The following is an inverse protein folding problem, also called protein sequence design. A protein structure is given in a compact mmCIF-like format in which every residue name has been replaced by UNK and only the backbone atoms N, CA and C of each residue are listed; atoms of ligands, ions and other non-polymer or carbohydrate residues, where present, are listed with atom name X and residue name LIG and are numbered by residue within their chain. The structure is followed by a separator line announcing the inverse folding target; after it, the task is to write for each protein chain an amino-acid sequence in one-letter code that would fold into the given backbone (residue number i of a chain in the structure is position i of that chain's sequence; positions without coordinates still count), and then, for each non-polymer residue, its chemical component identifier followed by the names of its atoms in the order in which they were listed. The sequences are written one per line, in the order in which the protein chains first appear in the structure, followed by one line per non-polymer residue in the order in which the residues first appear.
data_IF_311905385668
#
_entry.id   IF_311905385668
#
_cell.length_a   1.000
_cell.length_b   1.000
_cell.length_c   1.000
_cell.angle_alpha   90.00
_cell.angle_beta   90.00
_cell.angle_gamma   90.00
#
_symmetry.space_group_name_H-M   'P 1'
#
loop_
_entity.id
_entity.type
_entity.pdbx_description
1 polymer ?
#
# COMPACT_ATOMS: atom_id res chain seq x y z
N UNK A 1 -8.45 23.45 5.05
CA UNK A 1 -8.02 24.50 5.97
C UNK A 1 -7.52 23.91 7.32
N UNK A 2 -8.48 24.23 8.38
CA UNK A 2 -8.77 24.16 9.66
C UNK A 2 -8.23 22.59 10.36
N UNK A 3 -8.46 21.39 9.11
CA UNK A 3 -7.86 20.38 9.57
C UNK A 3 -6.33 20.10 9.70
N UNK A 4 -5.87 20.67 8.93
CA UNK A 4 -4.24 20.74 8.46
C UNK A 4 -4.11 20.88 10.12
N UNK A 5 -4.34 22.10 10.86
CA UNK A 5 -3.77 22.82 11.70
C UNK A 5 -3.98 21.94 12.91
N UNK A 6 -5.07 20.93 13.01
CA UNK A 6 -4.80 19.81 14.26
C UNK A 6 -4.29 18.64 13.86
N UNK A 7 -3.90 18.51 12.71
CA UNK A 7 -3.25 17.31 12.20
C UNK A 7 -1.88 17.90 12.64
N UNK A 8 -1.57 18.63 12.43
CA UNK A 8 -0.12 19.24 12.65
C UNK A 8 -0.01 19.28 14.35
N UNK A 9 -0.65 19.67 15.20
CA UNK A 9 -0.30 19.30 16.57
C UNK A 9 -0.77 18.29 17.11
N UNK A 10 -1.21 17.04 16.49
CA UNK A 10 -1.04 15.83 16.75
C UNK A 10 0.28 15.16 16.44
N UNK A 11 0.57 15.46 15.61
CA UNK A 11 2.44 15.07 15.03
C UNK A 11 3.27 15.70 15.99
N UNK A 12 3.07 17.12 16.29
CA UNK A 12 3.41 17.61 17.57
C UNK A 12 3.82 17.34 18.79
N UNK A 13 2.58 16.69 18.97
CA UNK A 13 2.46 16.20 20.51
C UNK A 13 3.08 14.30 20.00
N UNK A 14 3.19 13.94 19.38
CA UNK A 14 3.84 12.45 18.61
C UNK A 14 5.46 13.01 18.77
N UNK A 15 5.86 13.68 18.45
CA UNK A 15 7.17 14.24 18.43
C UNK A 15 7.69 14.51 19.57
N UNK A 16 6.74 15.40 20.55
CA UNK A 16 7.37 15.86 21.62
C UNK A 16 7.33 14.70 22.92
N UNK A 17 6.54 13.50 22.62
CA UNK A 17 6.26 12.39 23.29
C UNK A 17 7.69 11.97 23.48
N UNK A 18 7.91 11.25 22.03
CA UNK A 18 9.46 11.08 21.38
C UNK A 18 10.70 11.49 22.56
N UNK A 19 10.46 12.53 22.32
CA UNK A 19 11.48 13.89 23.08
C UNK A 19 11.82 13.47 24.74
N UNK A 20 9.86 13.09 25.35
CA UNK A 20 10.22 12.86 26.66
C UNK A 20 10.67 11.48 26.94
N UNK A 21 10.32 10.54 26.55
CA UNK A 21 10.76 9.09 27.07
C UNK A 21 11.98 9.07 26.01
N UNK A 22 13.26 9.43 26.93
CA UNK A 22 14.67 9.62 26.22
C UNK A 22 15.46 8.49 25.74
N UNK A 23 16.13 8.91 24.29
CA UNK A 23 16.04 8.35 23.15
C UNK A 23 17.13 6.81 23.60
N UNK A 24 17.80 7.09 24.13
CA UNK A 24 18.96 5.86 25.16
C UNK A 24 18.01 5.15 25.82
N UNK A 25 17.05 5.27 26.53
CA UNK A 25 15.94 4.49 27.33
C UNK A 25 15.19 3.35 26.17
N UNK A 26 14.59 4.34 25.17
CA UNK A 26 14.18 2.95 24.03
C UNK A 26 15.02 2.53 23.59
N UNK A 27 16.17 2.71 23.25
CA UNK A 27 16.93 2.30 22.16
C UNK A 27 17.53 0.59 22.78
N UNK A 28 18.16 1.03 23.82
CA UNK A 28 18.47 -0.16 25.04
C UNK A 28 17.11 -1.35 25.38
N UNK A 29 15.59 -0.54 25.45
CA UNK A 29 14.43 -1.60 25.56
C UNK A 29 13.90 -2.07 23.91
N UNK A 30 14.65 -2.00 23.17
CA UNK A 30 14.34 -2.54 21.90
C UNK A 30 12.90 -1.84 21.68
N UNK A 31 11.99 -0.62 22.46
CA UNK A 31 11.04 0.22 21.73
C UNK A 31 11.15 1.10 20.99
N UNK A 32 12.35 1.54 20.10
CA UNK A 32 12.40 2.44 19.10
C UNK A 32 11.75 2.52 18.39
N UNK A 33 10.93 3.52 17.58
CA UNK A 33 10.37 3.38 16.37
C UNK A 33 11.15 4.36 15.45
N UNK A 34 10.26 4.39 14.16
CA UNK A 34 10.88 5.41 13.31
C UNK A 34 11.11 7.06 13.49
N UNK A 35 10.13 7.54 14.25
CA UNK A 35 10.27 9.09 14.57
C UNK A 35 11.55 8.90 15.44
N UNK A 36 11.51 8.42 16.56
CA UNK A 36 12.74 8.03 17.52
C UNK A 36 14.49 8.12 16.65
N UNK A 37 14.15 7.29 15.78
CA UNK A 37 15.58 6.95 14.77
C UNK A 37 15.67 8.55 13.91
N UNK A 38 14.48 9.50 13.16
CA UNK A 38 14.52 10.27 13.04
C UNK A 38 15.04 11.29 13.63
N UNK A 39 14.62 11.57 15.20
CA UNK A 39 15.27 12.49 16.28
C UNK A 39 16.81 12.45 16.12
N UNK A 40 17.23 11.03 16.19
CA UNK A 40 18.45 10.66 16.42
C UNK A 40 19.26 11.29 15.50
N UNK A 41 19.12 11.22 14.32
CA UNK A 41 19.64 11.37 13.11
C UNK A 41 19.54 13.08 12.72
N UNK A 42 18.55 13.49 13.47
CA UNK A 42 18.34 14.94 13.23
C UNK A 42 19.60 15.64 14.31
N UNK A 43 20.12 15.05 15.61
CA UNK A 43 20.69 15.10 16.25
C UNK A 43 22.65 15.06 16.10
N UNK A 44 22.47 13.77 15.55
CA UNK A 44 23.99 13.27 14.81
C UNK A 44 24.35 14.30 14.17
N UNK A 45 24.00 14.94 13.45
CA UNK A 45 24.38 16.03 12.30
C UNK A 45 25.24 15.45 10.98
N UNK A 46 24.91 13.82 10.90
CA UNK A 46 25.99 13.23 10.09
C UNK A 46 25.28 13.67 8.95
N UNK A 47 23.89 13.63 8.32
CA UNK A 47 23.66 14.22 7.20
C UNK A 47 23.68 15.40 6.45
N UNK A 48 24.16 15.19 5.22
CA UNK A 48 24.20 16.59 4.19
C UNK A 48 22.99 17.40 3.91
N UNK A 49 21.90 17.34 4.68
CA UNK A 49 20.56 17.76 4.47
C UNK A 49 19.90 18.19 6.10
N UNK A 50 19.92 19.42 6.43
CA UNK A 50 19.14 19.55 7.48
C UNK A 50 17.95 18.80 7.55
N UNK A 51 17.93 18.18 8.77
CA UNK A 51 16.27 17.35 9.30
C UNK A 51 15.77 18.03 9.97
N UNK A 52 14.54 18.65 9.48
CA UNK A 52 13.66 19.50 10.58
C UNK A 52 12.48 18.77 10.94
N UNK A 53 11.73 19.37 12.23
CA UNK A 53 10.21 18.96 12.89
C UNK A 53 9.55 18.54 11.20
N UNK A 54 9.40 20.09 10.51
CA UNK A 54 8.42 19.60 9.45
C UNK A 54 8.34 18.73 8.25
N UNK A 55 10.43 18.42 8.18
CA UNK A 55 10.31 16.61 7.71
C UNK A 55 10.10 15.57 8.22
N UNK A 56 9.96 15.27 9.75
CA UNK A 56 9.41 14.08 10.10
C UNK A 56 8.32 13.91 10.14
N UNK A 57 7.69 15.35 10.59
CA UNK A 57 5.93 14.88 10.39
C UNK A 57 5.42 14.85 9.22
N UNK A 58 6.22 15.55 8.04
CA UNK A 58 5.91 15.02 6.44
C UNK A 58 5.93 13.99 6.30
N UNK A 59 7.25 13.37 6.83
CA UNK A 59 7.74 11.28 6.51
C UNK A 59 6.05 10.69 7.58
N UNK A 60 5.99 10.97 8.80
CA UNK A 60 5.21 10.67 9.30
C UNK A 60 3.97 10.79 8.81
N UNK A 61 3.44 11.63 8.11
CA UNK A 61 2.00 11.96 8.17
C UNK A 61 1.38 11.03 6.60
N UNK A 62 3.10 11.29 5.98
CA UNK A 62 2.73 10.11 4.38
C UNK A 62 2.72 8.86 4.56
N UNK A 63 3.37 8.68 5.53
CA UNK A 63 3.53 7.06 5.92
C UNK A 63 2.00 6.86 6.39
N UNK A 64 1.07 7.30 7.38
CA UNK A 64 -0.08 7.08 8.00
C UNK A 64 -1.35 7.33 7.17
N UNK A 65 -1.23 8.29 6.41
CA UNK A 65 -1.77 8.32 5.31
C UNK A 65 -2.17 7.44 4.06
N UNK A 66 -1.04 7.31 4.06
CA UNK A 66 -0.98 5.67 2.45
C UNK A 66 -0.89 4.52 3.11
N UNK A 67 -0.54 4.10 4.32
CA UNK A 67 -1.31 3.25 5.28
C UNK A 67 -2.25 2.46 5.22
N UNK A 68 -3.09 3.95 5.71
CA UNK A 68 -4.66 3.56 6.52
C UNK A 68 -5.88 3.56 5.06
N UNK A 69 -5.63 4.44 4.43
CA UNK A 69 -6.61 4.78 3.59
C UNK A 69 -6.14 3.30 2.89
N UNK A 70 -5.17 2.82 2.05
CA UNK A 70 -4.72 2.08 0.96
C UNK A 70 -5.52 0.46 1.85
N UNK A 71 -5.08 0.21 3.04
CA UNK A 71 -4.65 -1.14 3.63
C UNK A 71 -6.57 -1.79 3.87
N UNK A 72 -7.40 -0.42 4.15
CA UNK A 72 -8.74 -0.62 4.62
C UNK A 72 -9.88 -1.28 3.60
N UNK A 73 -9.56 -0.73 2.44
CA UNK A 73 -10.58 -0.74 1.39
C UNK A 73 -10.43 -1.96 0.26
N UNK A 74 -9.78 -2.94 0.02
CA UNK A 74 -10.12 -3.46 -1.15
C UNK A 74 -10.11 -5.44 -1.09
N UNK A 75 -9.86 -5.55 -0.02
CA UNK A 75 -10.09 -7.23 -0.14
C UNK A 75 -11.04 -7.77 0.68
N UNK A 76 -11.74 -7.30 1.83
CA UNK A 76 -12.87 -7.95 2.22
C UNK A 76 -13.80 -7.79 1.77
N UNK A 77 -14.20 -6.94 1.18
CA UNK A 77 -15.85 -6.41 0.32
C UNK A 77 -15.87 -7.82 -0.80
N UNK A 78 -14.63 -7.25 -1.56
CA UNK A 78 -14.29 -8.39 -2.76
C UNK A 78 -14.76 -9.89 -2.74
N UNK A 79 -14.20 -10.34 -1.35
CA UNK A 79 -14.23 -11.66 -0.39
C UNK A 79 -15.66 -11.75 0.08
N UNK A 80 -16.16 -11.22 0.47
CA UNK A 80 -17.92 -10.66 1.25
C UNK A 80 -18.78 -10.98 -0.06
N UNK A 81 -18.32 -10.53 -1.08
CA UNK A 81 -19.54 -10.46 -2.22
C UNK A 81 -19.15 -11.79 -3.41
N UNK A 82 -17.89 -12.73 -2.95
CA UNK A 82 -17.41 -13.52 -3.99
C UNK A 82 -17.44 -14.68 -2.72
N UNK A 83 -18.53 -16.01 -2.33
CA UNK A 83 -18.68 -16.91 -1.44
C UNK A 83 -17.51 -18.00 -1.87
N UNK A 84 -17.80 -17.90 -3.34
CA UNK A 84 -17.08 -19.12 -3.35
C UNK A 84 -15.00 -18.83 -3.63
N UNK A 85 -15.15 -17.68 -4.15
CA UNK A 85 -13.52 -16.68 -3.71
C UNK A 85 -12.97 -16.91 -1.63
N UNK A 86 -13.89 -16.79 -1.25
CA UNK A 86 -13.29 -16.73 0.01
C UNK A 86 -13.08 -18.15 0.38
N UNK A 87 -14.15 -19.31 -0.14
CA UNK A 87 -14.10 -20.73 0.20
C UNK A 87 -12.53 -21.43 0.30
N UNK A 88 -12.14 -20.78 -1.26
CA UNK A 88 -10.91 -21.20 -2.04
C UNK A 88 -10.07 -20.46 -1.40
N UNK A 89 -10.03 -19.63 -0.76
CA UNK A 89 -9.04 -18.52 0.26
C UNK A 89 -8.65 -18.52 1.42
N UNK A 90 -9.98 -19.73 2.14
CA UNK A 90 -9.68 -20.41 3.14
C UNK A 90 -8.79 -21.50 3.35
N UNK A 91 -8.91 -22.03 1.80
CA UNK A 91 -7.99 -23.68 1.83
C UNK A 91 -6.65 -24.04 1.22
N UNK A 92 -6.46 -22.21 0.86
CA UNK A 92 -5.19 -22.36 0.06
C UNK A 92 -4.04 -21.54 1.17
N UNK A 93 -4.87 -20.40 2.14
CA UNK A 93 -3.82 -20.22 3.17
C UNK A 93 -3.53 -21.13 4.14
N UNK A 94 -3.94 -22.33 4.21
CA UNK A 94 -3.93 -23.48 4.88
C UNK A 94 -2.44 -23.69 4.28
N UNK A 95 -2.47 -23.87 3.36
CA UNK A 95 -1.41 -24.64 2.19
C UNK A 95 -0.13 -24.11 1.99
N UNK A 96 0.14 -22.54 2.07
CA UNK A 96 0.83 -22.21 1.56
C UNK A 96 1.87 -20.96 2.38
N UNK A 97 3.11 -21.65 2.55
CA UNK A 97 3.90 -20.68 3.45
C UNK A 97 5.30 -20.70 2.54
N UNK A 98 6.40 -20.06 2.13
CA UNK A 98 7.76 -20.04 1.39
C UNK A 98 7.68 -18.87 0.30
N UNK A 99 8.81 -17.83 0.40
CA UNK A 99 8.60 -16.55 -1.17
C UNK A 99 9.93 -16.47 -1.27
N UNK A 100 10.14 -15.32 -2.10
CA UNK A 100 11.85 -14.36 -2.13
C UNK A 100 11.25 -13.40 -3.64
N UNK A 101 12.25 -11.95 -3.17
CA UNK A 101 11.84 -11.20 -4.22
C UNK A 101 13.21 -10.26 -4.37
N UNK A 102 13.46 -9.69 -5.53
CA UNK A 102 14.76 -8.85 -5.99
C UNK A 102 14.31 -7.66 -6.53
N UNK A 103 15.11 -6.58 -6.97
CA UNK A 103 14.79 -4.92 -7.46
C UNK A 103 15.30 -4.22 -8.08
N UNK A 104 15.57 -3.48 -8.79
CA UNK A 104 16.14 -2.70 -9.74
C UNK A 104 16.18 -1.05 -9.65
N UNK A 105 16.42 -0.06 -10.48
CA UNK A 105 17.18 1.11 -9.99
C UNK A 105 17.09 2.26 -11.36
N UNK A 106 16.55 3.57 -11.52
CA UNK A 106 16.45 4.41 -12.43
C UNK A 106 17.30 5.84 -12.67
N UNK A 107 17.01 6.35 -13.75
CA UNK A 107 18.23 7.47 -14.11
C UNK A 107 17.08 8.89 -14.61
N UNK A 108 17.30 9.87 -14.39
CA UNK A 108 16.49 11.06 -14.56
C UNK A 108 17.12 12.08 -15.96
N UNK A 109 16.88 11.85 -16.96
CA UNK A 109 17.06 12.62 -18.09
C UNK A 109 16.05 13.11 -19.10
N UNK A 110 15.95 14.29 -19.85
CA UNK A 110 15.16 14.03 -21.20
C UNK A 110 15.08 13.03 -21.91
N UNK A 111 13.66 12.37 -22.27
CA UNK A 111 14.12 11.18 -22.77
C UNK A 111 12.86 10.89 -24.17
N UNK A 112 12.73 10.28 -25.08
CA UNK A 112 11.63 10.11 -26.22
C UNK A 112 11.24 8.48 -25.90
N UNK A 113 9.80 8.89 -25.91
CA UNK A 113 8.94 7.47 -25.49
C UNK A 113 8.14 7.43 -26.63
N UNK A 114 8.30 6.59 -27.87
CA UNK A 114 7.77 6.06 -28.97
C UNK A 114 7.17 6.93 -29.42
N UNK A 115 8.70 7.95 -30.01
CA UNK A 115 8.58 9.18 -30.62
C UNK A 115 8.25 10.46 -30.02
N UNK A 116 7.66 10.42 -28.89
CA UNK A 116 7.55 11.51 -28.37
C UNK A 116 8.26 12.30 -27.55
N UNK A 117 9.19 13.21 -27.58
CA UNK A 117 9.82 13.93 -26.44
C UNK A 117 9.04 14.60 -25.32
N UNK A 118 9.52 14.10 -24.37
CA UNK A 118 9.05 14.43 -22.64
C UNK A 118 10.14 15.09 -22.56
N UNK A 119 9.83 16.96 -22.46
CA UNK A 119 10.86 17.43 -21.64
C UNK A 119 11.01 17.52 -19.92
N UNK A 120 11.80 18.38 -19.55
CA UNK A 120 12.68 18.00 -18.07
C UNK A 120 11.06 18.66 -18.22
N UNK A 121 10.95 18.08 -16.23
CA UNK A 121 9.51 19.01 -15.46
C UNK A 121 8.32 18.53 -15.89
N UNK A 122 8.09 17.60 -17.22
CA UNK A 122 6.74 17.54 -17.78
C UNK A 122 6.18 16.56 -16.82
N UNK A 123 4.75 16.71 -16.43
CA UNK A 123 4.42 15.75 -16.02
C UNK A 123 3.70 14.89 -16.19
N UNK A 124 3.79 13.20 -16.02
CA UNK A 124 3.37 12.44 -16.40
C UNK A 124 2.57 11.82 -15.27
N UNK A 125 1.23 11.29 -15.93
CA UNK A 125 0.17 9.95 -15.28
C UNK A 125 0.59 9.27 -16.12
N UNK A 126 0.15 7.76 -14.98
CA UNK A 126 0.48 6.66 -15.25
C UNK A 126 -1.35 6.18 -15.27
N UNK A 127 -2.34 6.00 -16.05
CA UNK A 127 -3.35 5.55 -15.85
C UNK A 127 -2.83 3.83 -15.37
N UNK A 128 -3.10 3.26 -14.29
CA UNK A 128 -3.01 2.00 -13.61
C UNK A 128 -4.90 1.55 -13.49
N UNK A 129 -5.35 2.33 -13.72
CA UNK A 129 -7.05 1.62 -14.23
C UNK A 129 -7.34 1.16 -15.15
N UNK A 130 -7.06 2.14 -16.21
CA UNK A 130 -7.03 1.89 -17.41
C UNK A 130 -5.85 0.29 -18.13
N UNK A 131 -4.72 0.35 -17.42
CA UNK A 131 -3.41 -0.81 -17.73
C UNK A 131 -4.25 -2.14 -17.05
N UNK A 132 -4.82 -1.78 -15.75
CA UNK A 132 -5.50 -3.68 -15.63
C UNK A 132 -6.50 -3.77 -15.42
N UNK A 133 -7.57 -2.70 -16.76
CA UNK A 133 -8.68 -3.45 -17.52
C UNK A 133 -8.35 -3.24 -18.79
N UNK A 134 -7.24 -3.53 -19.44
CA UNK A 134 -6.56 -3.74 -20.97
C UNK A 134 -7.43 -5.59 -21.59
N UNK A 135 -8.04 -5.25 -22.13
CA UNK A 135 -8.78 -6.29 -23.03
C UNK A 135 -8.03 -7.31 -23.63
N UNK A 136 -6.57 -6.92 -23.82
CA UNK A 136 -5.83 -7.53 -25.08
C UNK A 136 -5.21 -8.41 -23.47
N UNK A 137 -4.86 -7.84 -22.48
CA UNK A 137 -4.27 -8.46 -21.38
C UNK A 137 -4.99 -8.88 -20.01
N UNK A 138 -5.97 -8.98 -20.37
CA UNK A 138 -6.87 -9.79 -19.69
C UNK A 138 -8.31 -10.00 -19.67
N UNK A 139 -8.72 -11.70 -19.49
CA UNK A 139 -10.29 -12.19 -20.39
C UNK A 139 -11.06 -11.53 -19.55
N UNK A 140 -12.43 -11.11 -19.73
CA UNK A 140 -13.32 -10.39 -18.65
C UNK A 140 -13.03 -9.52 -18.10
N UNK A 141 -12.43 -8.49 -18.01
CA UNK A 141 -11.64 -6.94 -17.16
C UNK A 141 -12.31 -6.36 -16.38
N UNK A 142 -13.71 -6.55 -16.20
CA UNK A 142 -15.02 -5.52 -15.97
C UNK A 142 -15.30 -6.52 -14.49
N UNK A 143 -14.67 -7.80 -14.47
CA UNK A 143 -14.99 -9.21 -13.62
C UNK A 143 -14.05 -9.61 -12.51
N UNK A 144 -14.32 -9.33 -11.54
CA UNK A 144 -13.56 -10.33 -10.06
C UNK A 144 -13.08 -11.72 -10.36
N UNK A 145 -12.39 -11.80 -11.11
CA UNK A 145 -11.96 -13.20 -11.89
C UNK A 145 -10.76 -13.82 -10.60
N UNK A 146 -10.28 -14.39 -9.66
CA UNK A 146 -9.25 -14.12 -9.06
C UNK A 146 -8.51 -16.02 -9.40
N UNK A 147 -9.23 -16.08 -10.25
CA UNK A 147 -8.25 -17.42 -10.63
C UNK A 147 -7.23 -17.25 -12.56
N UNK A 148 -7.90 -15.79 -12.77
CA UNK A 148 -6.68 -15.53 -13.75
C UNK A 148 -5.27 -15.18 -13.42
N UNK A 149 -4.82 -15.37 -12.38
CA UNK A 149 -3.97 -15.37 -11.47
C UNK A 149 -3.53 -16.45 -11.25
N UNK A 150 -3.78 -17.60 -11.15
CA UNK A 150 -3.91 -19.08 -10.82
C UNK A 150 -3.02 -19.78 -11.96
N UNK A 151 -3.83 -19.21 -13.42
CA UNK A 151 -2.94 -19.86 -14.46
C UNK A 151 -1.79 -18.64 -15.19
N UNK A 152 -1.63 -17.41 -14.89
CA UNK A 152 -0.49 -16.74 -15.08
C UNK A 152 0.20 -16.34 -14.09
N UNK A 153 1.81 -16.41 -14.06
CA UNK A 153 2.14 -16.14 -13.17
C UNK A 153 2.36 -14.62 -13.32
N UNK A 154 1.69 -13.61 -13.00
CA UNK A 154 1.55 -12.31 -12.71
C UNK A 154 1.92 -11.84 -11.45
N UNK A 155 2.94 -11.38 -11.29
CA UNK A 155 3.48 -11.02 -9.85
C UNK A 155 3.30 -9.64 -9.69
N UNK A 156 2.44 -8.95 -8.89
CA UNK A 156 2.42 -7.37 -8.14
C UNK A 156 3.99 -7.01 -7.90
N UNK A 157 4.96 -7.72 -8.41
CA UNK A 157 6.70 -7.24 -8.25
C UNK A 157 6.85 -6.53 -9.21
N UNK A 158 6.21 -5.90 -10.21
CA UNK A 158 6.52 -4.74 -11.41
C UNK A 158 7.05 -5.43 -12.31
N UNK A 159 7.07 -6.91 -12.35
CA UNK A 159 8.14 -7.54 -13.31
C UNK A 159 6.99 -7.90 -14.67
N UNK A 160 4.82 -7.67 -14.17
CA UNK A 160 4.52 -7.62 -15.29
C UNK A 160 3.31 -6.10 -15.47
N UNK A 161 3.62 -5.43 -16.24
CA UNK A 161 3.18 -4.25 -16.57
C UNK A 161 1.77 -4.32 -16.66
N UNK A 162 1.25 -5.69 -17.15
CA UNK A 162 -0.33 -5.52 -16.58
C UNK A 162 -1.23 -5.28 -15.69
N UNK A 163 -0.29 -5.49 -14.16
CA UNK A 163 -0.30 -5.66 -13.38
C UNK A 163 0.11 -4.47 -12.24
N UNK A 164 -0.24 -3.69 -12.13
CA UNK A 164 0.36 -2.24 -11.41
C UNK A 164 0.00 -2.03 -10.12
N UNK A 165 -0.93 -2.51 -9.00
CA UNK A 165 -1.28 -2.30 -7.70
C UNK A 165 -0.70 -1.70 -6.97
N UNK A 166 0.86 -1.45 -7.12
CA UNK A 166 1.62 -1.27 -6.39
C UNK A 166 2.89 0.35 -7.12
N UNK A 167 2.48 0.09 -8.27
CA UNK A 167 2.98 0.72 -8.99
C UNK A 167 4.14 -0.08 -9.52
N UNK A 168 5.43 0.90 -10.03
CA UNK A 168 6.81 0.40 -10.49
C UNK A 168 7.80 1.14 -10.90
N UNK A 169 8.59 0.69 -11.13
CA UNK A 169 10.27 1.31 -10.53
C UNK A 169 10.28 2.21 -9.44
N UNK A 170 11.66 3.01 -9.54
CA UNK A 170 12.09 3.70 -7.97
C UNK A 170 10.66 4.41 -7.28
N UNK A 171 9.58 4.45 -7.66
CA UNK A 171 9.04 4.95 -7.28
C UNK A 171 7.56 3.92 -6.68
N UNK A 172 7.73 2.89 -6.80
CA UNK A 172 7.19 0.96 -6.40
C UNK A 172 6.86 1.92 -4.66
N UNK A 173 5.16 1.00 -4.74
CA UNK A 173 5.07 1.35 -2.92
C UNK A 173 5.88 1.42 -1.79
N UNK A 174 6.63 1.54 -1.31
CA UNK A 174 7.56 1.63 -0.21
C UNK A 174 6.66 0.83 0.90
N UNK A 175 5.20 1.19 0.95
CA UNK A 175 4.77 0.16 1.93
C UNK A 175 4.09 -1.32 1.44
N UNK A 176 4.59 -2.22 0.67
CA UNK A 176 4.18 -3.06 0.14
C UNK A 176 4.65 -4.14 0.58
N UNK A 177 5.88 -3.92 1.90
CA UNK A 177 6.04 -5.46 2.65
C UNK A 177 4.60 -5.30 3.64
N UNK A 178 4.58 -3.71 4.25
CA UNK A 178 4.29 -3.83 5.16
C UNK A 178 2.36 -3.80 4.98
N UNK A 179 1.85 -3.42 3.94
CA UNK A 179 0.49 -4.03 3.21
C UNK A 179 0.24 -5.59 2.89
N UNK A 180 1.72 -6.09 2.78
CA UNK A 180 1.32 -7.70 2.67
C UNK A 180 1.45 -8.12 4.36
N UNK A 181 2.23 -7.52 5.41
CA UNK A 181 2.33 -8.13 6.50
C UNK A 181 0.86 -7.63 7.41
N UNK A 182 0.02 -6.56 6.82
CA UNK A 182 -0.99 -6.23 7.97
C UNK A 182 -2.36 -6.54 6.99
N UNK A 183 -2.10 -7.32 5.64
CA UNK A 183 -3.39 -8.35 4.93
C UNK A 183 -2.91 -9.90 4.96
N UNK A 184 -1.73 -10.03 4.96
CA UNK A 184 -1.73 -11.48 4.75
C UNK A 184 -1.77 -12.72 6.58
N UNK A 185 -1.19 -11.33 7.52
CA UNK A 185 -1.17 -12.72 8.54
C UNK A 185 -3.04 -11.89 8.83
N UNK A 186 -3.21 -11.16 9.57
CA UNK A 186 -4.78 -11.02 9.61
C UNK A 186 -5.97 -11.29 8.95
N UNK A 187 -5.60 -11.71 7.55
CA UNK A 187 -6.43 -12.08 6.69
C UNK A 187 -6.32 -13.66 7.01
N UNK A 188 -5.33 -14.11 6.63
CA UNK A 188 -5.48 -15.39 7.38
C UNK A 188 -5.91 -16.19 8.63
N UNK A 189 -5.29 -15.11 9.50
CA UNK A 189 -5.95 -15.47 10.98
C UNK A 189 -7.93 -15.54 11.01
N UNK A 190 -8.34 -14.59 10.44
CA UNK A 190 -9.69 -14.49 10.12
C UNK A 190 -10.33 -15.45 9.07
N UNK A 191 -9.62 -15.61 8.11
CA UNK A 191 -9.99 -16.66 7.53
C UNK A 191 -9.84 -17.95 8.04
N UNK A 192 -8.67 -18.42 8.71
CA UNK A 192 -8.77 -19.53 9.60
C UNK A 192 -9.79 -20.11 10.82
N UNK A 193 -9.94 -18.66 11.35
CA UNK A 193 -10.87 -18.88 13.03
C UNK A 193 -12.39 -18.94 12.10
N UNK A 194 -12.31 -18.04 11.33
CA UNK A 194 -14.10 -17.56 11.30
C UNK A 194 -14.55 -18.42 9.94
N UNK A 195 -15.91 -18.45 10.19
CA UNK A 195 -16.58 -19.04 8.83
C UNK A 195 -17.42 -17.76 8.95
N UNK A 196 -17.36 -17.10 7.31
CA UNK A 196 -17.98 -15.81 6.98
C UNK A 196 -19.04 -16.12 6.19
N UNK A 197 -20.50 -15.77 6.68
CA UNK A 197 -21.93 -15.92 5.95
C UNK A 197 -22.57 -14.20 6.23
N UNK A 198 -23.27 -14.33 4.63
CA UNK A 198 -24.30 -13.05 4.61
C UNK A 198 -25.27 -13.23 5.98
N UNK A 199 -25.19 -12.03 6.36
CA UNK A 199 -26.93 -12.06 7.35
C UNK A 199 -28.38 -12.55 6.49
N UNK A 200 -29.06 -12.90 7.31
CA UNK A 200 -30.26 -13.74 6.99
C UNK A 200 -31.35 -12.16 5.89
N UNK A 201 -31.10 -12.87 4.63
CA UNK A 201 -32.08 -12.20 3.82
C UNK A 201 -31.39 -10.55 3.04
N UNK A 202 -29.75 -10.67 2.69
CA UNK A 202 -28.92 -9.84 2.24
C UNK A 202 -28.09 -10.96 1.36
N UNK A 203 -28.73 -10.20 0.20
CA UNK A 203 -27.75 -11.18 -1.00
C UNK A 203 -26.81 -10.47 -1.41
N UNK A 204 -25.97 -11.31 -1.85
CA UNK A 204 -24.36 -10.74 -2.09
C UNK A 204 -24.20 -9.84 -3.47
N UNK A 205 -25.64 -9.22 -4.23
CA UNK A 205 -26.20 -8.51 -4.91
C UNK A 205 -26.58 -7.28 -4.49
N UNK A 206 -27.20 -7.37 -3.69
CA UNK A 206 -27.31 -6.24 -2.70
C UNK A 206 -26.19 -5.06 -1.99
N UNK A 207 -24.89 -5.11 -2.23
CA UNK A 207 -24.02 -4.47 -2.00
C UNK A 207 -23.16 -3.55 -3.26
N UNK A 208 -23.21 -2.10 -2.69
CA UNK A 208 -23.03 -1.54 -3.76
C UNK A 208 -21.23 -1.48 -3.82
N UNK A 209 -21.15 -1.64 -5.10
CA UNK A 209 -19.33 -1.75 -4.78
C UNK A 209 -18.97 -0.93 -6.13
N UNK A 210 -19.91 0.43 -6.52
CA UNK A 210 -19.56 1.54 -7.33
C UNK A 210 -18.03 2.40 -7.01
N UNK A 211 -17.19 2.13 -8.33
CA UNK A 211 -16.01 2.51 -7.45
C UNK A 211 -16.18 4.51 -7.18
N UNK A 212 -15.94 4.87 -6.15
CA UNK A 212 -16.04 6.74 -6.27
C UNK A 212 -14.49 6.86 -6.45
N UNK A 213 -14.77 8.08 -7.39
CA UNK A 213 -13.50 9.00 -8.05
C UNK A 213 -12.10 9.43 -6.74
N UNK A 214 -11.03 9.14 -6.77
CA UNK A 214 -9.80 9.18 -5.88
C UNK A 214 -8.49 8.80 -6.28
N UNK A 215 -7.64 9.39 -5.52
CA UNK A 215 -6.48 8.83 -5.61
C UNK A 215 -6.06 7.46 -5.02
N UNK A 216 -7.37 6.90 -3.90
CA UNK A 216 -7.65 5.75 -3.38
C UNK A 216 -9.72 5.74 -3.78
N UNK A 217 -9.47 4.70 -4.78
CA UNK A 217 -10.50 4.30 -5.12
C UNK A 217 -11.50 3.71 -3.97
N UNK A 218 -13.01 3.93 -3.62
CA UNK A 218 -13.43 2.42 -2.89
C UNK A 218 -14.79 2.26 -4.12
#
# INVERSE_FOLDING_TARGET
MKDRTKVDKVLDNIINVHREIGIMEKFESGAEDLTDVFLRVMESSEFPFLLTNDNIKAVILDMLVAGSDTSSSTALSEMIKSPNVMEKAQAKVRQVFKGKKKTFDDKKEETNINGLTISLKSKVLVNVWAIGRYPESWENPEFFIPEGFENNCIEFTCNHFQFLPFGGGRRICLGILFCLALLTLPLAHLLYNFDWKLPQGINAKDFDMTEENGISAR
#
